data_IF_011913881417
#
_entry.id   IF_011913881417
#
_cell.length_a   1.000
_cell.length_b   1.000
_cell.length_c   1.000
_cell.angle_alpha   90.00
_cell.angle_beta   90.00
_cell.angle_gamma   90.00
#
_symmetry.space_group_name_H-M   'P 1'
#
loop_
_entity.id
_entity.type
_entity.pdbx_description
1 polymer ?
#
# COMPACT_ATOMS: atom_id res chain seq x y z
N UNK A 1 30.18 13.76 44.80
CA UNK A 1 30.50 12.22 44.87
C UNK A 1 29.34 11.23 44.64
N UNK A 2 29.77 10.31 43.65
CA UNK A 2 28.93 9.28 42.60
C UNK A 2 27.49 9.04 43.87
N UNK A 3 26.67 9.55 42.76
CA UNK A 3 25.34 8.28 42.86
C UNK A 3 25.84 7.05 42.28
N UNK A 4 26.20 5.69 42.58
CA UNK A 4 26.47 4.63 42.47
C UNK A 4 24.78 4.37 41.26
N UNK A 5 25.52 3.84 40.17
CA UNK A 5 24.62 3.70 39.05
C UNK A 5 24.14 1.93 39.12
N UNK A 6 23.36 2.17 39.55
CA UNK A 6 22.50 0.81 39.80
C UNK A 6 22.36 -0.14 38.72
N UNK A 7 23.51 -1.31 38.67
CA UNK A 7 23.28 -1.77 37.22
C UNK A 7 21.67 -2.36 37.27
N UNK A 8 20.60 -2.23 36.37
CA UNK A 8 19.74 -2.38 35.81
C UNK A 8 19.98 -4.65 35.78
N UNK A 9 19.56 -4.78 36.84
CA UNK A 9 19.12 -6.39 36.60
C UNK A 9 18.50 -6.95 36.01
N UNK A 10 18.97 -7.52 35.21
CA UNK A 10 17.90 -8.49 34.22
C UNK A 10 16.24 -8.77 34.54
N UNK A 11 15.36 -9.36 33.70
CA UNK A 11 14.15 -9.64 34.67
C UNK A 11 14.50 -11.06 35.45
N UNK A 12 14.43 -10.78 36.33
CA UNK A 12 14.41 -11.95 37.82
C UNK A 12 13.49 -13.26 36.91
N UNK A 13 14.10 -14.28 36.29
CA UNK A 13 13.68 -15.78 36.17
C UNK A 13 12.47 -15.88 37.62
N UNK A 14 11.54 -17.05 37.08
CA UNK A 14 10.25 -16.93 37.89
C UNK A 14 10.53 -17.69 39.35
N UNK A 15 11.74 -18.59 39.40
CA UNK A 15 12.39 -19.25 40.20
C UNK A 15 13.30 -18.52 41.19
N UNK A 16 14.12 -17.98 40.90
CA UNK A 16 14.86 -16.58 41.29
C UNK A 16 13.90 -15.56 42.54
N UNK A 17 12.43 -15.21 41.29
CA UNK A 17 11.48 -14.53 42.18
C UNK A 17 11.19 -15.16 43.12
N UNK A 18 10.94 -16.39 43.21
CA UNK A 18 9.80 -17.36 44.22
C UNK A 18 10.68 -17.43 45.46
N UNK A 19 11.92 -17.31 45.14
CA UNK A 19 13.03 -17.22 46.41
C UNK A 19 12.85 -16.12 46.76
N UNK A 20 13.37 -14.74 46.22
CA UNK A 20 12.90 -13.46 46.80
C UNK A 20 11.89 -13.29 47.65
N UNK A 21 10.93 -13.64 46.97
CA UNK A 21 9.73 -13.57 47.55
C UNK A 21 9.46 -14.52 48.96
N UNK A 22 10.32 -15.23 49.26
CA UNK A 22 10.23 -16.33 50.37
C UNK A 22 8.77 -17.19 50.17
N UNK A 23 8.55 -17.77 49.27
CA UNK A 23 7.65 -18.54 48.26
C UNK A 23 8.03 -19.91 48.96
N UNK A 24 9.41 -20.65 47.66
CA UNK A 24 10.29 -21.47 48.13
C UNK A 24 11.23 -21.02 48.76
N UNK A 25 12.31 -22.30 49.20
CA UNK A 25 13.50 -22.21 49.87
C UNK A 25 14.38 -22.21 48.76
N UNK A 26 16.11 -21.90 48.72
CA UNK A 26 16.78 -21.86 47.40
C UNK A 26 16.88 -23.56 47.62
N UNK A 27 17.10 -24.46 48.32
CA UNK A 27 17.53 -25.73 47.99
C UNK A 27 16.48 -26.43 47.46
N UNK A 28 14.84 -26.02 47.44
CA UNK A 28 13.90 -26.80 46.52
C UNK A 28 14.03 -26.33 45.15
N UNK A 29 14.52 -24.78 45.20
CA UNK A 29 14.69 -24.23 43.87
C UNK A 29 15.75 -25.38 42.62
N UNK A 30 17.15 -25.60 43.74
CA UNK A 30 18.19 -26.55 42.56
C UNK A 30 17.66 -27.77 42.24
N UNK A 31 16.90 -28.24 43.75
CA UNK A 31 16.17 -29.76 43.15
C UNK A 31 15.21 -29.86 41.69
N UNK A 32 14.64 -28.38 42.44
CA UNK A 32 13.37 -28.44 41.27
C UNK A 32 14.12 -28.31 39.98
N UNK A 33 15.16 -27.47 39.78
CA UNK A 33 15.95 -27.22 38.33
C UNK A 33 16.74 -28.38 38.37
N UNK A 34 17.29 -29.32 38.57
CA UNK A 34 17.95 -30.67 38.74
C UNK A 34 16.65 -31.36 38.17
N UNK A 35 15.59 -31.90 38.16
CA UNK A 35 14.32 -32.50 37.68
C UNK A 35 13.64 -31.87 36.42
N UNK A 36 13.46 -30.74 36.63
CA UNK A 36 13.31 -29.92 35.26
C UNK A 36 14.41 -30.19 34.18
N UNK A 37 15.57 -30.18 34.09
CA UNK A 37 16.42 -30.32 33.30
C UNK A 37 16.63 -31.97 32.98
N UNK A 38 16.43 -32.96 33.75
CA UNK A 38 16.29 -34.05 33.23
C UNK A 38 14.90 -34.69 32.23
N UNK A 39 14.15 -34.62 33.16
CA UNK A 39 12.37 -34.56 32.08
C UNK A 39 12.26 -33.38 31.57
N UNK A 40 12.74 -32.64 31.03
CA UNK A 40 12.90 -31.56 29.98
C UNK A 40 11.18 -31.27 30.43
N UNK A 41 10.83 -31.04 31.60
CA UNK A 41 9.38 -30.35 32.18
C UNK A 41 9.96 -28.92 32.53
N UNK A 42 8.73 -27.38 31.95
CA UNK A 42 9.05 -26.68 32.82
C UNK A 42 9.29 -26.26 34.39
N UNK A 43 10.08 -25.44 34.97
CA UNK A 43 10.16 -25.60 36.22
C UNK A 43 9.04 -25.12 37.33
N UNK A 44 8.07 -24.67 36.77
CA UNK A 44 6.66 -24.21 37.14
C UNK A 44 6.30 -25.83 37.48
N UNK A 45 5.91 -26.13 36.36
CA UNK A 45 5.00 -27.90 36.77
C UNK A 45 5.77 -28.43 37.75
N UNK A 46 7.45 -28.28 37.78
CA UNK A 46 7.95 -29.17 38.63
C UNK A 46 7.77 -28.90 39.79
N UNK A 47 7.88 -27.53 40.24
CA UNK A 47 7.41 -27.40 41.49
C UNK A 47 6.14 -27.46 42.09
N UNK A 48 4.94 -27.54 41.34
CA UNK A 48 3.58 -27.97 41.19
C UNK A 48 3.67 -29.52 41.41
N UNK A 49 4.26 -30.30 40.46
CA UNK A 49 4.52 -31.79 41.00
C UNK A 49 5.35 -32.21 42.10
N UNK A 50 6.28 -31.18 43.11
CA UNK A 50 6.79 -31.22 44.55
C UNK A 50 6.09 -30.77 45.46
N UNK A 51 4.92 -30.32 45.17
CA UNK A 51 3.79 -29.79 45.75
C UNK A 51 4.38 -28.66 46.79
N UNK A 52 4.52 -27.79 46.33
CA UNK A 52 5.48 -26.39 46.94
C UNK A 52 4.89 -25.28 46.10
N UNK A 53 4.11 -25.30 45.37
CA UNK A 53 2.83 -24.44 44.70
C UNK A 53 1.69 -25.07 44.36
N UNK A 54 1.23 -24.24 44.77
CA UNK A 54 -0.49 -24.38 43.57
C UNK A 54 -0.53 -23.93 42.02
N UNK A 55 -1.27 -24.31 41.40
CA UNK A 55 -1.56 -23.43 40.13
C UNK A 55 -1.77 -22.02 40.53
N UNK A 56 -2.82 -21.90 41.31
CA UNK A 56 -3.00 -20.29 41.71
C UNK A 56 -1.55 -19.45 41.88
N UNK A 57 -0.41 -20.08 42.15
CA UNK A 57 0.29 -19.81 43.07
C UNK A 57 1.62 -19.44 41.89
N UNK A 58 1.47 -20.29 40.88
CA UNK A 58 2.14 -20.30 39.51
C UNK A 58 1.69 -18.70 39.01
N UNK A 59 0.10 -19.07 38.84
CA UNK A 59 -0.45 -18.25 37.74
C UNK A 59 0.03 -16.62 38.29
N UNK A 60 0.11 -16.15 39.84
CA UNK A 60 0.64 -15.09 40.23
C UNK A 60 2.01 -14.82 39.95
N UNK A 61 2.54 -15.72 40.23
CA UNK A 61 4.05 -15.82 39.58
C UNK A 61 4.26 -15.49 38.37
N UNK A 62 3.50 -15.92 37.48
CA UNK A 62 3.60 -15.92 36.07
C UNK A 62 3.33 -14.01 35.60
N UNK A 63 2.15 -13.66 35.93
CA UNK A 63 1.64 -12.46 36.26
C UNK A 63 2.83 -11.57 36.77
N UNK A 64 3.34 -11.55 37.80
CA UNK A 64 4.17 -10.32 38.31
C UNK A 64 5.53 -10.50 37.61
N UNK A 65 5.84 -11.79 37.13
CA UNK A 65 7.40 -11.64 35.89
C UNK A 65 6.68 -10.88 35.00
N UNK A 66 5.49 -10.53 34.38
CA UNK A 66 5.26 -10.21 33.02
C UNK A 66 5.34 -8.72 33.46
N UNK A 67 4.68 -8.14 34.85
CA UNK A 67 4.52 -6.81 34.86
C UNK A 67 5.93 -6.18 35.38
N UNK A 68 6.73 -6.79 35.98
CA UNK A 68 7.99 -6.83 35.81
C UNK A 68 8.94 -6.81 34.73
N UNK A 69 8.79 -7.22 33.95
CA UNK A 69 9.62 -7.71 32.26
C UNK A 69 8.57 -6.15 31.61
N UNK A 70 7.46 -6.09 31.58
CA UNK A 70 6.88 -4.94 31.11
C UNK A 70 7.89 -2.99 32.08
N UNK A 71 8.08 -3.52 32.66
CA UNK A 71 8.56 -2.39 33.47
C UNK A 71 7.34 -1.81 34.37
N UNK A 72 6.24 -1.94 34.44
CA UNK A 72 5.38 -1.27 35.21
C UNK A 72 5.26 -1.24 37.11
N UNK A 73 5.97 -2.47 37.12
CA UNK A 73 6.27 -2.51 38.94
C UNK A 73 7.84 -2.56 38.97
N UNK A 74 8.38 -2.23 40.05
CA UNK A 74 9.63 -2.61 40.58
C UNK A 74 10.04 -4.18 40.87
N UNK A 75 11.21 -4.86 40.90
CA UNK A 75 11.59 -5.69 41.72
C UNK A 75 10.92 -5.81 43.22
N UNK A 76 11.23 -4.61 43.67
CA UNK A 76 11.34 -4.78 45.36
C UNK A 76 9.26 -5.01 45.54
N UNK A 77 8.77 -4.45 44.63
CA UNK A 77 7.38 -4.43 45.14
C UNK A 77 7.06 -5.26 44.67
N UNK A 78 7.33 -5.82 43.26
CA UNK A 78 6.51 -7.33 42.69
C UNK A 78 7.53 -8.40 43.93
N UNK A 79 8.40 -8.46 44.17
CA UNK A 79 8.70 -9.27 45.50
C UNK A 79 7.48 -9.52 46.58
N UNK A 80 7.52 -7.88 47.34
CA UNK A 80 6.40 -7.89 48.18
C UNK A 80 5.17 -8.29 47.84
N UNK A 81 4.60 -8.27 47.02
CA UNK A 81 3.16 -8.27 46.01
C UNK A 81 3.45 -10.09 45.77
N UNK A 82 3.98 -10.68 45.16
CA UNK A 82 3.89 -11.98 45.44
C UNK A 82 3.84 -12.96 47.13
N UNK A 83 4.97 -12.39 47.57
CA UNK A 83 4.74 -12.88 48.85
C UNK A 83 3.45 -12.48 49.85
N UNK A 84 2.80 -11.52 49.86
CA UNK A 84 1.54 -11.30 50.27
C UNK A 84 0.46 -11.90 49.47
N UNK A 85 -0.04 -11.68 47.87
CA UNK A 85 -0.63 -12.61 47.77
C UNK A 85 -0.69 -14.10 47.68
N UNK A 86 0.79 -15.05 47.94
CA UNK A 86 0.66 -16.17 48.29
C UNK A 86 0.58 -16.86 49.88
N UNK A 87 1.51 -15.74 50.62
CA UNK A 87 1.15 -16.60 51.91
C UNK A 87 -0.35 -15.99 52.86
N UNK A 88 -0.86 -14.79 52.15
CA UNK A 88 -1.98 -14.10 52.31
C UNK A 88 -3.14 -15.24 51.81
N UNK A 89 -3.10 -15.99 50.58
CA UNK A 89 -4.29 -16.78 49.78
C UNK A 89 -5.23 -15.50 49.45
N UNK A 90 -4.68 -14.14 49.15
CA UNK A 90 -5.42 -13.51 48.40
C UNK A 90 -5.47 -13.45 47.17
N UNK A 91 -6.28 -12.48 46.43
CA UNK A 91 -5.95 -12.37 44.92
C UNK A 91 -4.79 -10.91 44.93
N UNK A 92 -4.42 -11.48 43.55
CA UNK A 92 -3.26 -10.36 43.29
C UNK A 92 -3.01 -8.96 43.55
N UNK A 93 -4.72 -8.44 43.21
CA UNK A 93 -5.37 -7.01 42.83
C UNK A 93 -5.63 -6.94 44.44
N UNK A 94 -5.66 -7.37 45.56
CA UNK A 94 -6.07 -7.54 46.62
C UNK A 94 -4.78 -6.96 47.59
N UNK A 95 -3.68 -7.84 47.09
CA UNK A 95 -2.10 -7.49 47.46
C UNK A 95 -1.32 -6.42 47.22
N UNK A 96 -2.23 -6.02 45.99
CA UNK A 96 -1.64 -5.01 45.32
C UNK A 96 -2.28 -3.44 46.18
N UNK A 97 -3.40 -3.68 46.43
CA UNK A 97 -4.14 -2.45 47.26
C UNK A 97 -3.71 -2.53 48.59
N UNK A 98 -3.96 -3.89 49.25
CA UNK A 98 -3.00 -3.42 50.08
C UNK A 98 -1.45 -3.16 50.68
N UNK A 99 -0.59 -3.05 49.62
CA UNK A 99 0.12 -2.55 48.98
C UNK A 99 0.62 -1.16 49.17
N UNK A 100 -0.28 -0.30 48.94
CA UNK A 100 -0.66 0.80 48.81
C UNK A 100 -0.64 1.47 47.35
N UNK A 101 -0.46 0.09 46.27
CA UNK A 101 -0.15 0.39 44.93
C UNK A 101 -1.82 0.86 44.17
N UNK A 102 -1.55 1.69 44.23
CA UNK A 102 -2.61 2.53 43.25
C UNK A 102 -1.99 2.05 42.46
N UNK A 103 -3.14 0.99 41.18
CA UNK A 103 -2.78 1.37 39.51
C UNK A 103 -2.35 2.29 39.28
N UNK A 104 -0.92 3.03 38.97
CA UNK A 104 -0.93 4.12 37.65
C UNK A 104 -2.25 4.05 36.98
N UNK A 105 -2.73 5.24 37.25
CA UNK A 105 -4.22 5.09 36.07
C UNK A 105 -3.84 4.51 34.97
N UNK A 106 -4.80 4.00 33.99
CA UNK A 106 -4.75 2.85 33.19
C UNK A 106 -4.52 4.27 31.86
N UNK A 107 -3.75 5.16 32.25
CA UNK A 107 -2.85 5.73 31.02
C UNK A 107 -1.83 4.90 30.22
N UNK A 108 -2.44 4.58 29.10
CA UNK A 108 -1.83 3.68 28.36
C UNK A 108 -2.43 2.65 28.34
N UNK A 109 -3.74 2.13 28.06
CA UNK A 109 -4.07 1.15 27.38
C UNK A 109 -4.34 1.56 25.88
N UNK A 110 -3.69 0.46 24.87
CA UNK A 110 -3.50 0.74 23.48
C UNK A 110 -5.27 1.77 22.94
N UNK A 111 -6.24 1.15 23.39
CA UNK A 111 -7.27 1.55 22.88
C UNK A 111 -8.19 2.83 22.99
N UNK A 112 -6.99 3.82 24.15
CA UNK A 112 -8.00 4.79 25.52
C UNK A 112 -7.86 5.72 24.15
N UNK A 113 -6.90 6.09 23.97
CA UNK A 113 -6.69 7.82 23.01
C UNK A 113 -7.84 7.59 21.65
N UNK A 114 -7.91 6.35 20.58
CA UNK A 114 -9.45 6.84 20.14
C UNK A 114 -10.73 6.99 21.29
N UNK A 115 -10.82 6.38 21.88
CA UNK A 115 -11.81 6.34 23.25
C UNK A 115 -11.84 7.63 24.06
N UNK A 116 -11.07 8.15 24.29
CA UNK A 116 -10.61 9.80 25.11
C UNK A 116 -10.90 10.68 24.01
N UNK A 117 -10.17 10.54 23.09
CA UNK A 117 -10.35 11.69 21.72
C UNK A 117 -11.99 12.07 21.82
N UNK A 118 -12.64 10.87 21.06
CA UNK A 118 -14.59 10.77 20.73
C UNK A 118 -14.85 11.29 21.81
N UNK A 119 -14.70 11.15 23.12
CA UNK A 119 -15.45 11.28 24.68
C UNK A 119 -14.51 12.78 24.64
N UNK A 120 -13.81 13.08 24.69
CA UNK A 120 -13.96 14.39 24.75
C UNK A 120 -14.05 15.12 23.80
N UNK A 121 -13.81 14.91 22.48
CA UNK A 121 -14.69 15.47 21.32
C UNK A 121 -16.32 16.08 21.61
N UNK A 122 -16.72 15.20 22.40
CA UNK A 122 -18.32 14.88 22.54
C UNK A 122 -19.06 14.21 21.72
N UNK A 123 -18.33 12.93 21.01
CA UNK A 123 -18.88 12.26 19.71
C UNK A 123 -19.43 11.31 20.34
N UNK A 124 -19.28 10.83 21.48
CA UNK A 124 -19.54 9.55 21.97
C UNK A 124 -19.75 9.79 23.68
N UNK A 125 -20.85 9.02 24.18
CA UNK A 125 -21.15 9.57 25.61
C UNK A 125 -19.91 7.85 26.67
N UNK A 126 -19.95 7.81 27.42
CA UNK A 126 -19.19 7.19 28.50
C UNK A 126 -19.66 5.83 28.58
N UNK A 127 -20.79 5.40 28.48
CA UNK A 127 -22.03 4.34 28.02
C UNK A 127 -21.37 3.69 27.36
N UNK A 128 -21.44 4.13 25.96
CA UNK A 128 -22.12 3.60 24.71
C UNK A 128 -20.29 3.52 24.48
N UNK A 129 -19.27 3.80 25.18
CA UNK A 129 -17.53 3.58 24.77
C UNK A 129 -17.17 2.46 25.60
N UNK A 130 -18.00 2.31 26.85
CA UNK A 130 -17.72 1.25 28.09
C UNK A 130 -18.21 -0.25 26.92
N UNK A 131 -19.45 0.38 26.36
CA UNK A 131 -20.33 -1.27 26.01
C UNK A 131 -19.65 -1.68 24.60
N UNK A 132 -19.13 -0.84 23.87
CA UNK A 132 -18.09 -0.70 22.31
C UNK A 132 -16.69 -1.34 22.68
N UNK A 133 -16.34 -1.02 24.13
CA UNK A 133 -14.82 -1.59 24.44
C UNK A 133 -15.42 -3.54 25.11
N UNK A 134 -16.23 -3.96 25.70
CA UNK A 134 -17.00 -4.56 26.17
C UNK A 134 -17.11 -6.09 24.87
N UNK A 135 -17.67 -5.33 23.72
CA UNK A 135 -17.63 -6.20 22.39
C UNK A 135 -16.71 -6.00 21.76
N UNK A 136 -15.64 -5.26 22.05
CA UNK A 136 -14.03 -5.34 21.59
C UNK A 136 -13.67 -6.14 21.77
N UNK A 137 -13.27 -6.52 23.49
CA UNK A 137 -12.73 -7.53 24.04
C UNK A 137 -13.07 -9.01 23.93
N UNK A 138 -14.76 -9.02 23.92
CA UNK A 138 -15.55 -10.14 23.42
C UNK A 138 -15.25 -10.89 22.13
N UNK A 139 -15.30 -9.96 20.69
CA UNK A 139 -15.71 -10.10 20.01
C UNK A 139 -13.51 -10.31 18.90
N UNK A 140 -12.60 -9.80 19.70
CA UNK A 140 -11.32 -9.73 19.47
C UNK A 140 -11.43 -8.98 17.92
N UNK A 141 -12.53 -7.63 18.47
CA UNK A 141 -12.71 -6.80 16.74
C UNK A 141 -11.69 -5.46 17.15
N UNK A 142 -11.28 -4.32 16.82
CA UNK A 142 -10.78 -3.31 16.95
C UNK A 142 -12.35 -2.40 17.44
N UNK A 143 -11.81 -1.61 18.59
CA UNK A 143 -12.54 -0.66 19.29
C UNK A 143 -13.91 0.43 18.50
N UNK A 144 -12.68 1.03 17.23
CA UNK A 144 -13.54 2.03 16.52
C UNK A 144 -15.11 0.74 15.66
N UNK A 145 -14.31 -0.50 14.99
CA UNK A 145 -15.62 -1.41 14.16
C UNK A 145 -16.42 -1.38 15.55
N UNK A 146 -16.46 -1.71 16.32
CA UNK A 146 -17.30 -1.66 17.77
C UNK A 146 -18.02 -0.44 17.34
N UNK A 147 -17.81 0.54 17.45
CA UNK A 147 -18.73 1.75 17.86
C UNK A 147 -19.04 2.22 16.67
N UNK A 148 -18.84 1.91 15.56
CA UNK A 148 -19.87 1.87 14.20
C UNK A 148 -20.69 0.74 13.98
N UNK A 149 -20.54 -0.49 14.49
CA UNK A 149 -21.37 -1.70 14.58
C UNK A 149 -22.68 -1.01 15.51
N UNK A 150 -21.95 -1.00 16.67
CA UNK A 150 -23.14 -0.49 17.78
C UNK A 150 -23.89 1.16 17.30
N UNK A 151 -23.51 1.84 16.29
CA UNK A 151 -24.27 2.96 16.25
C UNK A 151 -24.04 4.29 16.45
N UNK A 152 -22.69 4.27 17.60
CA UNK A 152 -22.27 5.16 18.17
C UNK A 152 -22.09 6.26 17.48
N UNK A 153 -21.17 5.82 16.56
CA UNK A 153 -20.75 7.06 15.72
C UNK A 153 -20.82 6.37 14.19
N UNK A 154 -20.71 7.67 13.08
CA UNK A 154 -21.03 6.72 12.00
C UNK A 154 -19.14 6.60 11.10
N UNK A 155 -19.36 5.71 10.14
CA UNK A 155 -17.73 5.10 9.32
C UNK A 155 -16.64 6.59 8.98
N UNK A 156 -17.79 8.00 9.16
CA UNK A 156 -16.41 9.04 8.44
C UNK A 156 -16.17 9.37 9.35
N UNK A 157 -17.07 9.83 11.09
CA UNK A 157 -16.63 10.62 12.03
C UNK A 157 -15.32 9.24 12.83
N UNK A 158 -15.62 7.69 12.44
CA UNK A 158 -14.27 7.78 12.79
C UNK A 158 -12.95 7.53 11.76
N UNK A 159 -12.96 7.46 10.42
CA UNK A 159 -12.01 7.25 9.61
C UNK A 159 -11.73 9.21 10.21
N UNK A 160 -12.11 10.04 10.52
CA UNK A 160 -11.92 11.50 10.81
C UNK A 160 -10.93 10.95 12.45
N UNK A 161 -11.24 10.56 13.23
CA UNK A 161 -11.19 10.09 14.59
C UNK A 161 -9.74 9.95 14.59
N UNK A 162 -9.87 8.13 13.92
CA UNK A 162 -8.18 7.55 13.49
C UNK A 162 -7.31 8.68 12.64
N UNK A 163 -7.53 9.52 11.62
CA UNK A 163 -6.70 10.37 10.93
C UNK A 163 -6.19 11.45 11.72
N UNK A 164 -6.88 11.80 13.35
CA UNK A 164 -6.32 12.61 14.24
C UNK A 164 -5.09 12.04 14.99
N UNK A 165 -5.74 10.70 15.38
CA UNK A 165 -4.27 10.19 15.48
C UNK A 165 -3.18 9.73 14.94
N UNK A 166 -3.22 9.70 13.45
CA UNK A 166 -2.22 9.48 12.58
C UNK A 166 -1.16 11.05 12.89
N UNK A 167 -2.12 12.16 12.59
CA UNK A 167 -1.17 13.37 12.97
C UNK A 167 -0.90 13.87 14.32
N UNK A 168 -1.54 12.88 15.21
CA UNK A 168 -0.86 13.43 16.66
C UNK A 168 0.26 12.54 16.98
N UNK A 169 0.57 11.34 16.38
CA UNK A 169 1.10 10.61 16.47
C UNK A 169 2.56 11.07 15.48
N UNK A 170 2.34 11.69 14.64
CA UNK A 170 3.33 12.30 13.31
C UNK A 170 4.06 13.42 14.11
N UNK A 171 3.48 14.18 14.85
CA UNK A 171 3.49 15.35 15.67
C UNK A 171 2.87 16.50 14.63
N UNK A 172 2.04 16.54 14.28
CA UNK A 172 1.79 17.60 13.07
C UNK A 172 0.93 18.51 13.85
N UNK A 173 -0.46 17.92 14.90
CA UNK A 173 -1.18 18.77 15.39
C UNK A 173 -1.03 18.47 16.53
N UNK A 174 -1.66 19.50 17.57
CA UNK A 174 -1.74 19.22 19.17
C UNK A 174 -2.93 18.44 20.16
N UNK A 175 -2.88 17.82 21.01
CA UNK A 175 -4.30 17.20 21.35
C UNK A 175 -5.22 18.07 21.74
N UNK A 176 -5.31 19.33 21.88
CA UNK A 176 -6.61 20.13 21.89
C UNK A 176 -6.92 20.90 20.31
N UNK A 177 -5.65 20.81 19.29
CA UNK A 177 -6.23 20.89 18.42
C UNK A 177 -6.93 19.76 17.78
N UNK A 178 -6.45 18.52 17.91
CA UNK A 178 -7.37 17.01 17.70
C UNK A 178 -8.44 17.53 18.07
N UNK A 179 -8.84 17.75 19.83
CA UNK A 179 -10.35 17.60 20.22
C UNK A 179 -11.12 18.92 19.29
N UNK A 180 -10.68 19.75 19.28
CA UNK A 180 -11.33 21.42 18.73
C UNK A 180 -11.68 20.47 17.34
N UNK A 181 -11.06 20.40 16.47
CA UNK A 181 -10.96 20.08 15.24
C UNK A 181 -11.95 18.74 15.15
N UNK A 182 -12.07 17.59 15.95
CA UNK A 182 -12.90 16.61 15.97
C UNK A 182 -14.43 17.19 16.37
N UNK A 183 -14.49 18.03 17.21
CA UNK A 183 -15.86 19.23 17.55
C UNK A 183 -16.84 19.48 16.45
N UNK A 184 -15.31 19.98 15.96
CA UNK A 184 -15.73 20.93 14.28
C UNK A 184 -15.97 20.28 13.29
N UNK A 185 -15.24 18.88 13.44
CA UNK A 185 -15.76 17.93 12.38
C UNK A 185 -17.38 17.33 12.46
N UNK A 186 -17.52 16.58 13.85
CA UNK A 186 -18.78 16.15 14.30
C UNK A 186 -19.97 17.55 14.03
N UNK A 187 -19.76 18.51 14.34
CA UNK A 187 -20.72 19.44 13.99
C UNK A 187 -20.80 19.83 12.80
N UNK A 188 -20.13 20.27 11.85
CA UNK A 188 -20.15 20.47 10.20
C UNK A 188 -20.20 19.26 9.30
N UNK A 189 -20.49 17.87 10.02
CA UNK A 189 -20.32 16.84 9.12
C UNK A 189 -19.51 16.67 8.34
N UNK A 190 -17.88 17.09 8.28
CA UNK A 190 -16.90 17.04 7.43
C UNK A 190 -15.86 16.05 8.52
N UNK A 191 -14.71 16.18 6.98
CA UNK A 191 -13.39 15.47 7.68
C UNK A 191 -12.56 16.55 8.39
N UNK A 192 -12.35 15.55 9.66
CA UNK A 192 -11.01 16.42 10.54
C UNK A 192 -10.02 17.52 9.29
N UNK A 193 -9.29 16.89 8.40
CA UNK A 193 -8.86 17.82 7.66
C UNK A 193 -9.07 19.31 6.91
N UNK A 194 -10.17 18.71 6.69
CA UNK A 194 -11.35 20.38 6.43
C UNK A 194 -11.51 21.03 7.70
N UNK A 195 -11.41 21.17 8.83
CA UNK A 195 -11.83 21.17 10.22
C UNK A 195 -10.33 21.81 10.48
N UNK A 196 -9.55 21.17 10.47
CA UNK A 196 -8.25 21.41 10.78
C UNK A 196 -7.79 22.98 9.73
N UNK A 197 -7.85 23.00 8.46
CA UNK A 197 -7.21 23.65 7.57
C UNK A 197 -8.04 25.31 7.66
N UNK A 198 -9.61 25.00 7.99
CA UNK A 198 -9.92 26.38 8.38
C UNK A 198 -9.69 26.92 9.71
N UNK A 199 -8.85 26.20 10.75
CA UNK A 199 -8.50 26.81 11.85
C UNK A 199 -6.91 27.52 11.49
N UNK A 200 -6.47 27.09 10.27
CA UNK A 200 -5.04 26.83 10.08
C UNK A 200 -4.02 26.22 10.37
N UNK A 201 -4.46 24.82 11.32
CA UNK A 201 -3.61 23.94 12.06
C UNK A 201 -3.13 22.99 11.50
N UNK A 202 -3.18 23.23 10.23
CA UNK A 202 -2.91 22.04 9.03
C UNK A 202 -3.58 22.63 8.08
N UNK A 203 -1.69 22.08 7.24
CA UNK A 203 -1.67 22.22 5.66
C UNK A 203 -1.50 20.66 5.13
N UNK A 204 -2.55 20.04 4.43
CA UNK A 204 -2.04 18.69 3.32
C UNK A 204 -1.02 19.02 2.55
N UNK A 205 -0.11 18.05 2.73
CA UNK A 205 1.09 18.24 1.97
C UNK A 205 0.46 17.31 0.77
N UNK A 206 -0.06 17.77 -0.36
CA UNK A 206 -0.61 16.65 -1.54
C UNK A 206 0.07 16.35 -2.69
N UNK A 207 0.40 15.14 -2.66
CA UNK A 207 0.11 14.03 -3.57
C UNK A 207 0.48 13.15 -3.52
N UNK A 208 0.68 12.23 -2.68
CA UNK A 208 0.67 11.05 -2.66
C UNK A 208 -0.53 10.29 -2.05
N UNK A 209 -1.17 9.35 -2.93
CA UNK A 209 -2.25 8.43 -2.74
C UNK A 209 -1.75 7.40 -1.97
N UNK A 210 -2.60 7.17 -0.55
CA UNK A 210 -2.15 6.79 0.56
C UNK A 210 -2.47 4.93 0.10
N UNK A 211 -1.49 4.04 0.55
CA UNK A 211 -1.55 2.55 -0.14
C UNK A 211 -2.84 2.00 0.36
N UNK A 212 -3.64 2.30 1.33
CA UNK A 212 -5.06 1.88 1.82
C UNK A 212 -6.27 2.43 0.56
N UNK A 213 -5.67 3.57 0.57
CA UNK A 213 -6.34 3.95 -0.39
C UNK A 213 -6.97 3.89 -2.04
N UNK A 214 -5.38 3.18 -2.36
CA UNK A 214 -5.29 2.91 -3.50
C UNK A 214 -5.98 1.43 -3.19
N UNK A 215 -5.43 0.86 -2.51
CA UNK A 215 -6.11 -0.83 -2.26
C UNK A 215 -7.89 -0.75 -2.36
N UNK A 216 -8.20 0.09 -1.63
CA UNK A 216 -9.35 -0.20 -1.99
C UNK A 216 -10.13 0.79 -3.35
N UNK A 217 -9.54 1.52 -4.25
CA UNK A 217 -9.73 1.76 -5.36
C UNK A 217 -9.59 0.65 -6.12
N UNK A 218 -9.08 0.08 -6.09
CA UNK A 218 -8.79 -1.21 -6.93
C UNK A 218 -9.39 -2.35 -6.52
N UNK A 219 -10.74 -1.95 -5.55
CA UNK A 219 -11.36 -3.20 -5.18
C UNK A 219 -10.69 -4.10 -4.10
N UNK A 220 -9.53 -4.37 -3.92
CA UNK A 220 -8.76 -5.18 -3.05
C UNK A 220 -8.71 -5.04 -1.62
N UNK A 221 -9.41 -4.39 -1.17
CA UNK A 221 -9.90 -3.82 0.32
C UNK A 221 -11.33 -2.81 0.50
N UNK A 222 -12.26 -3.62 1.15
CA UNK A 222 -13.32 -2.73 1.89
C UNK A 222 -12.78 -1.53 2.67
N UNK A 223 -13.94 -0.65 2.71
CA UNK A 223 -13.63 0.65 3.68
C UNK A 223 -13.38 0.18 4.82
N UNK A 224 -14.39 -0.85 5.33
CA UNK A 224 -14.33 -1.01 6.84
C UNK A 224 -12.98 -2.17 7.18
N UNK A 225 -12.20 -2.74 6.07
CA UNK A 225 -11.30 -3.46 6.66
C UNK A 225 -9.84 -2.19 6.98
N UNK A 226 -9.86 -1.26 5.55
CA UNK A 226 -9.43 -0.20 5.34
C UNK A 226 -8.82 0.44 6.88
N UNK A 227 -10.39 0.70 7.35
CA UNK A 227 -10.62 1.79 8.83
C UNK A 227 -10.14 0.50 10.23
N UNK A 228 -10.20 -0.72 9.66
CA UNK A 228 -9.71 -2.07 10.86
C UNK A 228 -8.01 -2.02 10.85
N UNK A 229 -7.49 -1.76 9.72
CA UNK A 229 -6.47 -2.08 9.58
C UNK A 229 -5.17 -0.68 10.07
N UNK A 230 -5.85 0.58 10.00
CA UNK A 230 -5.39 1.57 10.54
C UNK A 230 -5.64 1.59 11.92
N UNK A 231 -6.57 1.30 12.73
CA UNK A 231 -6.76 1.16 13.95
C UNK A 231 -5.85 0.44 14.55
N UNK A 232 -5.52 -1.09 13.80
CA UNK A 232 -4.37 -2.21 14.12
C UNK A 232 -3.03 -1.23 14.22
N UNK A 233 -2.98 -0.67 13.28
CA UNK A 233 -1.65 -0.83 12.66
C UNK A 233 -1.49 0.54 13.83
N UNK A 234 -1.83 1.41 14.20
CA UNK A 234 -1.73 2.70 15.20
C UNK A 234 -1.66 1.96 16.54
N UNK A 235 -2.11 1.05 17.34
CA UNK A 235 -1.84 0.24 18.21
C UNK A 235 -0.95 -0.97 18.35
N UNK A 236 -0.43 -1.18 16.99
CA UNK A 236 0.70 -1.70 17.30
C UNK A 236 2.41 -1.35 16.42
N UNK A 237 1.91 -0.29 16.40
CA UNK A 237 2.68 1.42 15.64
C UNK A 237 3.64 0.62 14.09
N UNK A 238 2.82 -0.42 13.32
CA UNK A 238 2.91 -0.71 12.21
C UNK A 238 1.94 0.30 11.03
N UNK A 239 2.88 -0.29 9.65
CA UNK A 239 2.02 0.56 8.75
C UNK A 239 0.90 -0.17 7.92
N UNK A 240 -0.35 0.39 7.80
CA UNK A 240 -1.05 -0.33 6.91
C UNK A 240 -1.05 -1.11 6.28
N UNK A 241 -0.23 -0.91 5.61
CA UNK A 241 -0.32 -2.17 4.58
C UNK A 241 0.41 -3.70 4.80
N UNK A 242 1.70 -3.32 5.88
CA UNK A 242 2.05 -4.93 6.90
C UNK A 242 0.93 -5.71 7.56
N UNK A 243 -0.45 -4.61 8.15
CA UNK A 243 -1.23 -4.96 8.70
C UNK A 243 -2.55 -6.08 8.22
N UNK A 244 -2.45 -4.83 6.88
CA UNK A 244 -3.71 -5.85 5.66
C UNK A 244 -2.94 -7.20 5.40
N UNK A 245 -1.50 -7.53 5.32
CA UNK A 245 -0.88 -8.28 5.00
C UNK A 245 -0.82 -9.77 6.19
N UNK A 246 -0.51 -8.99 7.38
CA UNK A 246 -0.94 -10.28 8.28
C UNK A 246 -2.04 -10.47 8.66
N UNK A 247 -3.10 -9.46 8.53
CA UNK A 247 -4.56 -10.41 8.52
C UNK A 247 -5.16 -11.41 7.42
N UNK A 248 -4.09 -11.44 6.32
CA UNK A 248 -4.63 -12.12 5.52
C UNK A 248 -5.32 -11.83 4.12
N UNK A 249 -5.35 -10.31 4.01
CA UNK A 249 -6.64 -9.79 3.09
C UNK A 249 -5.69 -9.30 2.04
N UNK A 250 -4.28 -9.33 1.90
CA UNK A 250 -3.53 -8.72 0.73
C UNK A 250 -2.16 -9.85 1.23
N UNK A 251 -1.78 -9.92 -0.56
CA UNK A 251 -0.29 -10.82 -0.18
C UNK A 251 1.07 -9.67 -0.05
N UNK A 252 1.84 -10.43 0.35
CA UNK A 252 3.08 -9.62 0.27
C UNK A 252 3.28 -8.87 -1.15
N UNK A 253 3.00 -9.84 -2.17
CA UNK A 253 3.52 -9.37 -3.59
C UNK A 253 2.70 -8.21 -3.73
N UNK A 254 0.92 -8.28 -3.52
CA UNK A 254 0.50 -6.70 -3.84
C UNK A 254 0.48 -5.84 -2.94
N UNK A 255 1.17 -6.02 -2.04
CA UNK A 255 1.96 -4.68 -1.02
C UNK A 255 2.74 -4.17 -2.18
N UNK A 256 3.70 -4.78 -2.40
CA UNK A 256 5.21 -4.52 -2.96
C UNK A 256 4.18 -3.61 -4.29
N UNK A 257 3.62 -4.57 -4.96
CA UNK A 257 2.79 -3.28 -6.30
C UNK A 257 2.44 -2.75 -6.36
N UNK A 258 1.69 -2.26 -4.67
CA UNK A 258 0.77 -1.22 -4.40
C UNK A 258 1.81 -0.08 -4.21
N UNK A 259 2.89 -0.09 -3.87
CA UNK A 259 3.88 -0.13 -3.29
C UNK A 259 4.42 1.08 -4.47
N UNK A 260 4.72 -0.10 -5.73
CA UNK A 260 5.71 0.63 -6.94
C UNK A 260 4.64 1.44 -7.98
N UNK A 261 3.53 1.66 -7.75
CA UNK A 261 2.63 2.06 -8.38
C UNK A 261 2.33 3.77 -7.54
N UNK A 262 2.05 4.05 -5.98
CA UNK A 262 2.39 4.41 -5.21
C UNK A 262 3.15 5.82 -5.80
N UNK A 263 4.28 5.21 -5.65
CA UNK A 263 5.84 6.03 -6.28
C UNK A 263 5.54 6.43 -7.66
N UNK A 264 5.09 5.76 -8.32
CA UNK A 264 4.97 6.25 -9.94
C UNK A 264 3.97 7.12 -10.09
N UNK A 265 2.96 7.36 -9.13
CA UNK A 265 1.84 8.29 -8.61
C UNK A 265 2.43 9.42 -8.21
N UNK A 266 3.43 9.56 -7.21
CA UNK A 266 4.22 10.51 -6.56
C UNK A 266 5.14 11.37 -7.69
N UNK A 267 5.71 10.44 -8.88
CA UNK A 267 6.86 11.30 -10.26
C UNK A 267 5.91 11.95 -10.62
N UNK A 268 4.50 11.61 -10.74
CA UNK A 268 3.92 12.30 -12.19
C UNK A 268 3.75 11.49 -12.62
N UNK A 269 3.85 10.31 -13.25
CA UNK A 269 3.89 9.26 -14.06
C UNK A 269 2.47 8.58 -14.20
N UNK A 270 1.86 8.55 -13.02
CA UNK A 270 0.52 7.80 -13.23
C UNK A 270 -0.64 8.95 -12.60
N UNK A 271 -1.66 8.73 -12.65
CA UNK A 271 -2.60 9.36 -11.86
C UNK A 271 -3.23 7.94 -11.11
N UNK A 272 -3.76 8.42 -9.59
CA UNK A 272 -4.53 7.53 -8.93
C UNK A 272 -5.41 6.62 -9.47
N UNK A 273 -6.11 7.37 -10.26
CA UNK A 273 -7.28 6.28 -11.12
C UNK A 273 -6.71 5.26 -11.87
N UNK A 274 -5.50 5.71 -12.65
CA UNK A 274 -4.90 4.66 -13.21
C UNK A 274 -4.13 3.76 -12.84
N UNK A 275 -3.69 3.77 -11.68
CA UNK A 275 -2.73 3.24 -10.84
C UNK A 275 -3.65 2.19 -10.03
N UNK A 276 -5.05 2.51 -9.80
CA UNK A 276 -5.79 1.37 -9.15
C UNK A 276 -6.07 0.44 -9.81
N UNK A 277 -7.05 0.84 -11.47
CA UNK A 277 -6.90 0.18 -12.93
C UNK A 277 -5.65 -1.04 -12.71
N UNK A 278 -4.55 -0.25 -12.80
CA UNK A 278 -3.56 -1.00 -13.13
C UNK A 278 -3.40 -2.90 -12.10
N UNK A 279 -3.31 -2.23 -10.75
CA UNK A 279 -3.19 -2.97 -9.91
C UNK A 279 -4.66 -3.87 -10.10
N UNK A 280 -5.70 -3.42 -10.08
CA UNK A 280 -6.94 -4.72 -10.32
C UNK A 280 -6.79 -5.28 -11.48
N UNK A 281 -6.44 -4.61 -12.54
CA UNK A 281 -6.04 -5.67 -13.65
C UNK A 281 -4.58 -7.05 -13.64
N UNK A 282 -3.72 -6.46 -12.78
CA UNK A 282 -2.41 -7.64 -12.54
C UNK A 282 -3.24 -8.36 -11.52
N UNK A 283 -4.11 -7.73 -10.65
CA UNK A 283 -4.66 -8.73 -9.51
C UNK A 283 -5.48 -9.57 -10.23
N UNK A 284 -6.30 -9.14 -11.01
CA UNK A 284 -7.53 -9.95 -12.03
C UNK A 284 -6.41 -11.37 -13.09
N UNK A 285 -5.12 -10.87 -13.32
CA UNK A 285 -4.82 -11.85 -14.36
C UNK A 285 -3.26 -12.48 -13.39
N UNK A 286 -3.66 -12.56 -12.54
CA UNK A 286 -2.67 -12.74 -11.54
C UNK A 286 -0.94 -13.23 -12.11
N UNK A 287 -0.90 -11.59 -12.45
CA UNK A 287 0.61 -11.18 -13.34
C UNK A 287 1.01 -10.29 -13.14
N UNK A 288 2.41 -9.63 -12.69
CA UNK A 288 3.38 -8.49 -12.81
C UNK A 288 2.91 -7.37 -13.10
N UNK A 289 2.70 -6.05 -12.18
CA UNK A 289 2.01 -4.96 -12.84
C UNK A 289 3.15 -3.97 -13.87
N UNK A 290 4.09 -5.00 -13.92
CA UNK A 290 4.77 -4.34 -15.04
C UNK A 290 5.03 -4.93 -16.55
N UNK A 291 3.60 -6.09 -16.69
CA UNK A 291 3.35 -6.38 -17.82
C UNK A 291 2.29 -5.76 -18.15
N UNK A 292 1.37 -5.14 -17.61
CA UNK A 292 0.37 -4.40 -17.90
C UNK A 292 0.65 -2.81 -18.15
N UNK A 293 1.67 -2.71 -17.24
CA UNK A 293 2.87 -1.02 -17.87
C UNK A 293 2.89 -1.12 -19.18
N UNK A 294 3.95 -2.30 -19.39
CA UNK A 294 4.40 -2.60 -20.96
C UNK A 294 3.20 -2.87 -21.72
N UNK A 295 2.15 -3.31 -21.96
CA UNK A 295 0.95 -3.29 -22.28
C UNK A 295 0.81 -2.03 -22.76
N UNK A 296 0.35 -1.37 -21.44
CA UNK A 296 0.12 0.18 -22.07
C UNK A 296 1.02 1.08 -22.83
N UNK A 297 2.12 1.08 -22.71
CA UNK A 297 2.98 1.86 -23.26
C UNK A 297 3.01 1.21 -24.41
N UNK A 298 3.37 0.11 -24.85
CA UNK A 298 2.77 -0.25 -26.52
C UNK A 298 2.06 -0.19 -26.88
N UNK A 299 0.42 0.38 -26.64
CA UNK A 299 -0.58 0.46 -27.14
C UNK A 299 -0.48 2.07 -27.38
N UNK A 300 0.06 2.82 -26.49
CA UNK A 300 0.28 4.19 -26.49
C UNK A 300 1.07 4.59 -27.67
N UNK A 301 2.51 3.36 -27.63
CA UNK A 301 3.34 4.03 -28.53
C UNK A 301 2.69 3.30 -30.56
N UNK A 302 1.83 2.66 -30.24
CA UNK A 302 0.95 2.43 -31.37
C UNK A 302 0.36 3.52 -31.98
N UNK A 303 -0.64 3.76 -30.80
CA UNK A 303 -1.87 4.82 -31.38
C UNK A 303 -0.83 5.97 -31.41
N UNK A 304 0.32 6.82 -31.01
CA UNK A 304 1.39 7.54 -31.79
C UNK A 304 1.55 7.42 -32.63
N UNK A 305 1.76 6.37 -33.30
CA UNK A 305 2.55 6.02 -34.39
C UNK A 305 1.53 5.82 -35.40
N UNK A 306 0.50 5.47 -35.13
CA UNK A 306 -0.86 5.71 -35.96
C UNK A 306 -1.02 6.78 -36.78
N UNK A 307 -1.19 8.02 -35.57
CA UNK A 307 -1.58 9.11 -35.51
C UNK A 307 -0.53 9.84 -36.17
N UNK A 308 0.91 9.73 -36.26
CA UNK A 308 1.45 10.04 -37.54
C UNK A 308 1.53 9.60 -38.60
N UNK A 309 1.07 9.07 -39.21
CA UNK A 309 1.00 8.10 -40.86
C UNK A 309 -0.53 8.39 -41.26
N UNK A 310 -1.41 8.76 -40.69
CA UNK A 310 -2.82 8.64 -41.20
C UNK A 310 -2.95 9.91 -42.86
N UNK A 311 -1.92 10.79 -42.43
CA UNK A 311 -1.82 11.60 -43.80
C UNK A 311 -1.32 10.95 -45.00
N UNK A 312 -0.64 10.39 -44.77
CA UNK A 312 0.58 9.47 -46.00
C UNK A 312 -0.25 8.34 -46.53
N UNK A 313 -1.58 7.35 -45.26
CA UNK A 313 -2.07 6.51 -45.57
C UNK A 313 -3.23 6.96 -46.31
N UNK A 314 -3.62 8.13 -45.77
CA UNK A 314 -5.02 8.99 -46.85
C UNK A 314 -4.62 9.08 -48.20
N UNK A 315 -3.38 9.82 -48.56
CA UNK A 315 -2.84 10.01 -49.73
C UNK A 315 -2.73 8.72 -51.20
N UNK A 316 -2.13 8.02 -50.13
CA UNK A 316 -1.88 6.25 -50.22
C UNK A 316 -3.10 5.64 -50.86
N UNK A 317 -4.78 6.26 -50.57
CA UNK A 317 -5.92 5.36 -51.05
C UNK A 317 -5.80 4.57 -50.03
N UNK A 318 -4.92 4.00 -48.68
CA UNK A 318 -5.21 3.39 -48.10
C UNK A 318 -6.38 3.45 -46.90
N UNK A 319 -6.62 4.59 -46.71
CA UNK A 319 -8.16 5.33 -45.68
C UNK A 319 -8.73 6.49 -46.52
N UNK A 320 -10.06 5.13 -46.37
CA UNK A 320 -11.03 6.32 -47.47
C UNK A 320 -11.57 7.27 -46.91
N UNK A 321 -12.17 7.98 -47.67
CA UNK A 321 -13.11 9.50 -47.34
C UNK A 321 -14.12 9.07 -46.19
N UNK A 322 -14.60 8.01 -46.56
CA UNK A 322 -15.49 7.05 -45.84
C UNK A 322 -15.11 6.89 -44.48
N UNK A 323 -13.90 5.89 -44.26
CA UNK A 323 -13.16 5.25 -43.25
C UNK A 323 -12.70 6.64 -42.56
N UNK A 324 -12.25 7.71 -42.73
CA UNK A 324 -11.81 9.28 -42.02
C UNK A 324 -13.38 9.46 -41.51
N UNK A 325 -14.56 9.69 -42.22
CA UNK A 325 -15.72 10.20 -41.55
C UNK A 325 -16.14 9.84 -41.03
N UNK A 326 -16.03 8.21 -40.86
CA UNK A 326 -16.75 7.71 -40.15
C UNK A 326 -15.35 7.55 -38.13
N UNK A 327 -14.22 7.46 -38.52
CA UNK A 327 -13.18 7.48 -37.45
C UNK A 327 -13.55 8.90 -36.78
N UNK A 328 -13.74 10.10 -37.43
CA UNK A 328 -13.87 11.49 -37.16
C UNK A 328 -14.84 11.36 -35.63
N UNK A 329 -15.93 10.80 -36.81
CA UNK A 329 -17.67 10.52 -35.65
C UNK A 329 -17.07 10.39 -34.20
N UNK A 330 -16.44 9.03 -34.57
CA UNK A 330 -16.50 8.33 -32.98
C UNK A 330 -15.29 8.86 -32.19
N UNK A 331 -14.27 9.86 -32.51
CA UNK A 331 -13.12 10.56 -32.09
C UNK A 331 -14.18 11.22 -31.29
N UNK A 332 -14.91 12.41 -32.16
CA UNK A 332 -15.54 13.68 -31.58
C UNK A 332 -16.27 12.69 -30.54
N UNK A 333 -16.94 11.86 -30.38
CA UNK A 333 -17.97 11.57 -29.39
C UNK A 333 -16.94 11.13 -28.21
N UNK A 334 -16.14 10.06 -28.70
CA UNK A 334 -15.67 9.62 -27.02
C UNK A 334 -14.52 10.15 -26.80
N UNK A 335 -13.74 11.71 -27.38
CA UNK A 335 -12.94 12.42 -27.10
C UNK A 335 -11.81 11.63 -27.01
N UNK A 336 -11.43 11.03 -28.14
CA UNK A 336 -9.77 9.82 -28.37
C UNK A 336 -9.08 10.20 -29.37
N UNK A 337 -8.01 9.92 -29.79
CA UNK A 337 -7.38 10.29 -31.15
C UNK A 337 -7.77 9.51 -31.95
N UNK A 338 -7.67 10.03 -33.60
CA UNK A 338 -7.99 9.04 -34.87
C UNK A 338 -7.24 7.90 -35.03
N UNK A 339 -6.09 8.02 -34.42
CA UNK A 339 -5.08 6.68 -34.28
C UNK A 339 -5.23 5.67 -33.51
N UNK A 340 -5.99 5.99 -31.84
CA UNK A 340 -7.11 4.83 -31.75
C UNK A 340 -8.34 4.20 -32.07
N UNK A 341 -9.30 5.22 -32.74
CA UNK A 341 -10.02 4.39 -33.17
C UNK A 341 -10.18 3.90 -34.20
N UNK A 342 -9.09 4.11 -35.61
CA UNK A 342 -8.43 3.23 -36.54
C UNK A 342 -7.85 2.18 -35.97
N UNK A 343 -6.96 2.54 -34.99
CA UNK A 343 -6.75 0.76 -34.74
C UNK A 343 -7.76 -0.15 -33.94
N UNK A 344 -8.69 0.34 -32.85
CA UNK A 344 -9.83 -0.33 -32.56
C UNK A 344 -10.77 -0.98 -33.67
N UNK A 345 -11.29 -0.06 -34.46
CA UNK A 345 -12.03 -0.71 -35.72
C UNK A 345 -11.57 -1.50 -36.80
N UNK A 346 -10.10 -1.61 -36.48
CA UNK A 346 -9.30 -2.96 -37.42
C UNK A 346 -9.20 -1.99 -38.73
N UNK A 347 -9.48 -0.63 -39.21
CA UNK A 347 -9.18 -0.14 -40.20
C UNK A 347 -7.73 0.27 -40.36
N UNK A 348 -6.75 0.23 -39.53
CA UNK A 348 -5.33 -0.05 -39.47
C UNK A 348 -4.86 -1.17 -38.80
N UNK A 349 -4.40 -2.56 -39.23
CA UNK A 349 -3.51 -2.80 -39.09
C UNK A 349 -2.21 -3.30 -38.34
N UNK A 350 -2.18 -4.13 -37.64
CA UNK A 350 0.10 -4.20 -37.52
C UNK A 350 1.01 -3.99 -38.72
N UNK A 351 0.07 -4.81 -39.72
CA UNK A 351 1.42 -4.99 -40.77
C UNK A 351 0.80 -3.14 -41.69
N UNK A 352 0.19 -2.57 -41.69
CA UNK A 352 -0.50 -1.49 -42.72
C UNK A 352 0.11 -0.57 -42.11
N UNK A 353 0.11 -0.36 -40.79
CA UNK A 353 0.95 0.43 -39.64
C UNK A 353 2.37 0.48 -39.90
N UNK A 354 3.25 -0.70 -39.85
CA UNK A 354 4.04 -1.26 -40.02
C UNK A 354 4.69 -0.25 -41.15
N UNK A 355 4.13 -0.70 -42.40
CA UNK A 355 4.68 -0.44 -43.49
C UNK A 355 4.37 1.01 -44.02
N UNK A 356 3.84 1.86 -43.04
CA UNK A 356 3.01 3.42 -43.48
C UNK A 356 4.04 4.12 -42.45
N UNK A 357 4.49 3.40 -41.49
CA UNK A 357 5.53 3.96 -40.31
C UNK A 357 7.18 3.93 -40.86
N UNK A 358 7.23 2.83 -41.86
CA UNK A 358 8.53 2.47 -42.53
C UNK A 358 8.52 3.91 -43.81
N UNK A 359 7.54 3.96 -44.02
CA UNK A 359 7.10 5.09 -45.65
C UNK A 359 7.07 6.09 -45.24
N UNK A 360 6.85 6.32 -44.47
CA UNK A 360 7.15 8.13 -43.40
C UNK A 360 8.82 8.18 -42.95
N UNK A 361 9.04 7.06 -42.61
CA UNK A 361 10.66 6.98 -41.94
C UNK A 361 11.53 7.27 -43.17
N UNK A 362 11.10 7.05 -44.22
CA UNK A 362 11.89 6.73 -45.64
C UNK A 362 11.78 8.53 -46.40
N UNK A 363 10.82 9.31 -45.72
CA UNK A 363 10.56 10.35 -46.13
C UNK A 363 10.64 11.07 -45.73
N UNK A 364 10.95 11.26 -43.56
CA UNK A 364 11.75 12.01 -42.44
C UNK A 364 13.20 12.32 -42.84
N UNK A 365 13.85 11.11 -43.58
CA UNK A 365 15.39 11.05 -44.19
C UNK A 365 15.44 11.67 -45.66
N UNK A 366 14.61 12.18 -46.20
CA UNK A 366 14.90 12.75 -47.47
C UNK A 366 15.39 11.48 -48.50
N UNK A 367 15.08 9.83 -48.22
CA UNK A 367 15.59 8.91 -49.30
C UNK A 367 14.84 8.63 -50.19
N UNK A 368 13.06 8.86 -49.74
CA UNK A 368 11.95 8.49 -50.51
C UNK A 368 11.28 10.09 -50.83
N UNK A 369 11.00 10.50 -52.02
CA UNK A 369 9.91 11.67 -51.66
C UNK A 369 8.47 10.81 -51.66
N UNK A 370 7.71 12.03 -50.91
CA UNK A 370 6.21 11.83 -50.70
C UNK A 370 5.61 10.95 -51.70
N UNK A 371 5.39 11.59 -52.68
CA UNK A 371 5.13 10.41 -53.78
C UNK A 371 5.35 9.44 -54.32
N UNK A 372 6.52 9.06 -53.91
CA UNK A 372 6.93 7.67 -54.28
C UNK A 372 6.48 6.66 -52.89
N UNK A 373 7.10 7.34 -52.01
CA UNK A 373 6.36 6.44 -50.59
C UNK A 373 4.60 5.94 -50.80
N UNK A 374 3.99 6.91 -50.97
CA UNK A 374 2.41 6.64 -51.37
C UNK A 374 2.26 5.77 -52.57
N UNK A 375 2.78 5.82 -53.67
CA UNK A 375 3.22 4.63 -54.61
C UNK A 375 3.36 3.52 -54.08
N UNK A 376 4.05 3.22 -53.08
CA UNK A 376 4.95 1.79 -52.99
C UNK A 376 3.69 1.41 -51.66
N UNK A 377 2.95 2.74 -50.72
CA UNK A 377 2.07 2.22 -50.10
C UNK A 377 1.02 1.63 -50.67
N UNK A 378 0.83 2.29 -51.86
CA UNK A 378 -0.58 2.19 -52.69
C UNK A 378 -0.20 -0.01 -52.97
N UNK A 379 0.72 0.56 -53.54
CA UNK A 379 1.48 -1.10 -54.37
C UNK A 379 1.28 -2.03 -53.43
N UNK A 380 1.62 -1.90 -51.77
CA UNK A 380 1.89 -3.09 -50.60
C UNK A 380 -0.16 -3.45 -50.45
N UNK A 381 -0.86 -1.99 -50.32
CA UNK A 381 -2.35 -2.67 -50.06
C UNK A 381 -3.27 -3.65 -51.10
N UNK A 382 -2.20 -3.13 -52.32
CA UNK A 382 -2.97 -3.87 -53.46
C UNK A 382 -2.81 -5.31 -53.91
N UNK A 383 -1.11 -5.66 -53.48
CA UNK A 383 -0.61 -7.12 -53.67
C UNK A 383 -0.20 -7.76 -52.44
N UNK A 384 -0.58 -7.09 -51.40
CA UNK A 384 -0.03 -7.44 -49.69
C UNK A 384 1.00 -7.88 -49.57
N UNK A 385 2.44 -7.71 -50.13
CA UNK A 385 3.15 -7.71 -49.84
C UNK A 385 3.62 -6.54 -49.08
N UNK A 386 4.96 -7.12 -48.28
CA UNK A 386 5.55 -6.35 -47.39
C UNK A 386 6.25 -5.13 -47.85
N UNK A 387 5.99 -3.91 -47.11
CA UNK A 387 7.12 -2.23 -47.98
C UNK A 387 8.55 -2.56 -48.79
N UNK A 388 9.27 -3.43 -48.21
CA UNK A 388 10.33 -3.63 -48.48
C UNK A 388 10.47 -4.33 -49.79
N UNK A 389 9.36 -5.70 -49.91
CA UNK A 389 9.28 -6.19 -51.68
C UNK A 389 8.82 -4.94 -52.15
N UNK A 390 7.85 -4.31 -51.68
CA UNK A 390 7.30 -3.54 -52.84
C UNK A 390 7.61 -2.38 -53.21
N UNK A 391 9.15 -1.78 -52.18
CA UNK A 391 10.01 -1.04 -52.88
C UNK A 391 11.25 -1.18 -53.82
N UNK A 392 11.02 -2.82 -54.41
CA UNK A 392 11.94 -3.46 -54.78
C UNK A 392 11.29 -3.75 -56.74
N UNK A 393 9.75 -3.39 -56.53
CA UNK A 393 9.41 -3.88 -57.89
C UNK A 393 8.48 -2.56 -58.03
N UNK A 394 8.38 -1.45 -57.26
CA UNK A 394 8.04 -0.44 -57.66
C UNK A 394 9.57 0.48 -57.93
N UNK A 395 9.74 0.13 -59.19
CA UNK A 395 10.64 0.87 -59.84
C UNK A 395 11.08 2.27 -59.25
N UNK A 396 12.27 2.50 -58.38
CA UNK A 396 12.84 3.75 -57.99
C UNK A 396 13.04 4.50 -59.21
N UNK A 397 11.90 5.75 -59.87
CA UNK A 397 12.88 6.79 -60.14
C UNK A 397 13.53 7.98 -59.30
N UNK A 398 14.60 7.94 -58.84
CA UNK A 398 15.08 9.42 -58.22
C UNK A 398 14.54 10.29 -59.03
N UNK A 399 14.21 11.22 -57.97
CA UNK A 399 13.66 12.50 -58.36
C UNK A 399 14.80 13.70 -59.35
N UNK A 400 14.36 13.64 -60.88
CA UNK A 400 15.47 14.44 -61.28
C UNK A 400 15.04 15.68 -60.83
N UNK A 401 14.90 16.61 -60.33
CA UNK A 401 15.89 17.53 -60.08
C UNK A 401 17.04 17.93 -59.69
N UNK A 402 18.29 18.26 -59.91
CA UNK A 402 19.60 18.13 -59.32
C UNK A 402 20.61 17.23 -58.89
N UNK A 403 21.12 16.70 -59.74
CA UNK A 403 22.10 15.63 -59.67
C UNK A 403 23.14 15.87 -61.38
N UNK A 404 23.92 16.66 -60.54
CA UNK A 404 25.09 16.94 -61.09
C UNK A 404 25.89 15.38 -61.18
N UNK A 405 26.04 15.26 -62.76
CA UNK A 405 26.51 14.03 -63.21
C UNK A 405 27.67 13.28 -62.60
N UNK A 406 28.48 14.49 -61.43
CA UNK A 406 29.75 13.12 -61.04
C UNK A 406 29.31 12.87 -59.70
N UNK A 407 27.64 12.55 -59.05
CA UNK A 407 27.37 11.68 -58.26
C UNK A 407 26.69 10.12 -58.75
N UNK A 408 27.06 9.75 -59.91
CA UNK A 408 26.83 8.59 -60.62
C UNK A 408 27.94 7.38 -59.72
N UNK A 409 28.61 7.45 -58.94
CA UNK A 409 29.50 6.90 -57.71
C UNK A 409 28.86 7.32 -56.36
N UNK A 410 27.93 6.78 -55.76
CA UNK A 410 27.54 7.02 -54.16
C UNK A 410 26.80 5.78 -54.03
N UNK A 411 27.55 4.43 -53.86
CA UNK A 411 27.34 3.38 -53.06
C UNK A 411 26.58 3.73 -52.06
N UNK A 412 26.59 4.98 -51.21
CA UNK A 412 25.77 5.31 -49.84
C UNK A 412 24.79 5.37 -49.81
N UNK A 413 24.00 5.66 -50.50
CA UNK A 413 22.52 6.00 -50.70
C UNK A 413 22.07 4.97 -50.82
N UNK A 414 22.34 3.69 -51.64
CA UNK A 414 21.79 2.59 -52.07
C UNK A 414 22.10 1.88 -50.53
N UNK A 415 23.02 1.70 -50.40
CA UNK A 415 23.57 1.25 -48.65
C UNK A 415 23.02 1.82 -47.82
N UNK A 416 22.43 3.14 -47.39
CA UNK A 416 21.27 3.69 -46.66
C UNK A 416 20.13 3.18 -46.66
N UNK A 417 19.66 2.90 -48.31
CA UNK A 417 18.09 2.66 -48.14
C UNK A 417 18.48 0.78 -47.70
N UNK A 418 19.07 0.24 -48.15
CA UNK A 418 19.35 -1.25 -48.14
C UNK A 418 19.80 -1.78 -46.46
N UNK A 419 20.24 -0.74 -45.69
CA UNK A 419 20.39 -0.64 -44.01
C UNK A 419 19.48 -0.67 -43.74
N UNK A 420 18.63 0.29 -43.97
CA UNK A 420 17.03 0.63 -43.10
C UNK A 420 15.64 -0.14 -43.79
N UNK A 421 16.26 -0.77 -44.91
CA UNK A 421 15.43 -2.55 -45.06
C UNK A 421 15.24 -3.58 -44.78
N UNK A 422 16.47 -3.77 -43.94
CA UNK A 422 16.73 -4.70 -43.55
C UNK A 422 16.11 -4.96 -42.19
N UNK A 423 15.22 -5.87 -41.81
CA UNK A 423 14.48 -6.45 -40.81
C UNK A 423 15.83 -6.32 -39.54
N UNK A 424 15.28 -5.69 -38.17
CA UNK A 424 15.70 -5.67 -37.20
C UNK A 424 15.47 -7.08 -36.61
N UNK A 425 16.57 -8.16 -36.98
CA UNK A 425 16.54 -9.58 -36.48
C UNK A 425 16.50 -11.03 -37.36
N UNK A 426 17.99 -11.16 -38.07
CA UNK A 426 17.81 -12.63 -38.03
C UNK A 426 18.82 -12.97 -36.67
#
# INVERSE_FOLDING_TARGET
MEIARERRAGPKRIGELLVAANVIKPEVLLEALQVAKKSATPLGRVLMGIGELTERDLQTAIEIQSLLREGVISAEFGIRALNVAIKGCIPLEEAFTRLGWKAPQRETMPGSELGELLLEAGAVTRENLEEAMTQSQENNLPLGRCLVLARAIPSTLLASALTAQVLLRDGKITKDQAVSGMRAATRKHQTIEVSLQEVGAYKPVQTNIRVGDLLMSAGLVTEGDKISAIEMGLVQQQPVGQVLVQAGMISETMLNESLKLQEMVAKGNLTGVQAADILRAANARNCPIETILAERSTKEDEIARANSVIEILQQAGCLTTQDMAKAEGVSRQLNVSLGEVMLSTGVIDKKLLQAAVQAQGFVDDDILTNNHAVAVLHYCQKTGVDFSAALKEVAYTPPSDTVDPALQQNSGWLGKLWSKVKKPGE
#
